data_IF_775271975677
#
_entry.id   IF_775271975677
#
_cell.length_a   1.000
_cell.length_b   1.000
_cell.length_c   1.000
_cell.angle_alpha   90.00
_cell.angle_beta   90.00
_cell.angle_gamma   90.00
#
_symmetry.space_group_name_H-M   'P 1'
#
loop_
_entity.id
_entity.type
_entity.pdbx_description
1 polymer ?
#
# COMPACT_ATOMS: atom_id res chain seq x y z
N UNK A 1 8.73 -13.90 10.96
CA UNK A 1 8.83 -12.74 10.00
C UNK A 1 10.02 -12.49 8.88
N UNK A 2 9.60 -12.48 7.50
CA UNK A 2 10.67 -12.54 6.48
C UNK A 2 10.80 -10.63 5.82
N UNK A 3 11.71 -10.88 5.73
CA UNK A 3 11.88 -9.29 4.25
C UNK A 3 11.69 -9.71 3.43
N UNK A 4 10.70 -8.82 2.48
CA UNK A 4 10.36 -8.65 1.52
C UNK A 4 11.39 -7.59 1.09
N UNK A 5 12.01 -7.68 -0.08
CA UNK A 5 12.88 -6.35 -0.48
C UNK A 5 12.45 -6.46 -2.36
N UNK A 6 12.15 -4.91 -2.63
CA UNK A 6 12.50 -4.98 -4.17
C UNK A 6 13.39 -4.02 -4.26
N UNK A 7 13.75 -3.37 -5.95
CA UNK A 7 14.57 -2.43 -6.10
C UNK A 7 14.68 -1.40 -5.07
N UNK A 8 13.02 -0.37 -4.21
CA UNK A 8 13.01 0.76 -3.67
C UNK A 8 12.30 0.52 -2.54
N UNK A 9 12.44 -0.60 -1.99
CA UNK A 9 11.60 -0.50 -0.56
C UNK A 9 11.80 -2.12 0.18
N UNK A 10 11.85 -2.31 1.52
CA UNK A 10 11.56 -3.22 2.48
C UNK A 10 10.35 -3.41 3.16
N UNK A 11 9.55 -4.66 2.87
CA UNK A 11 8.67 -4.73 3.97
C UNK A 11 9.11 -6.06 4.64
N UNK A 12 8.50 -6.08 6.17
CA UNK A 12 7.99 -7.35 6.77
C UNK A 12 6.92 -7.96 6.84
N UNK A 13 6.99 -9.65 6.70
CA UNK A 13 5.50 -9.85 6.89
C UNK A 13 6.20 -11.14 7.36
N UNK A 14 4.83 -11.71 7.54
CA UNK A 14 4.80 -13.58 7.99
C UNK A 14 5.81 -14.21 6.54
N UNK A 15 6.24 -15.62 7.63
CA UNK A 15 6.59 -16.45 6.66
C UNK A 15 5.80 -17.18 5.49
N UNK A 16 4.84 -17.54 5.76
CA UNK A 16 3.86 -18.45 5.29
C UNK A 16 2.81 -17.51 4.34
N UNK A 17 2.80 -16.31 4.69
CA UNK A 17 2.65 -15.48 3.19
C UNK A 17 2.46 -15.46 2.00
N UNK A 18 2.62 -15.34 0.65
CA UNK A 18 2.25 -15.96 -0.85
C UNK A 18 2.79 -14.24 -0.99
N UNK A 19 3.67 -14.69 -1.89
CA UNK A 19 4.20 -12.92 -2.51
C UNK A 19 4.38 -13.19 -4.07
N UNK A 20 3.32 -12.48 -5.03
CA UNK A 20 3.80 -12.52 -6.16
C UNK A 20 3.77 -11.19 -6.98
N UNK A 21 4.45 -11.05 -8.31
CA UNK A 21 4.88 -9.89 -8.97
C UNK A 21 3.58 -10.38 -10.23
N UNK A 22 3.19 -9.09 -10.43
CA UNK A 22 2.01 -8.96 -11.42
C UNK A 22 2.32 -7.52 -12.02
N UNK A 23 2.81 -7.57 -13.40
CA UNK A 23 3.28 -6.40 -14.13
C UNK A 23 4.04 -5.62 -13.15
N UNK A 24 3.92 -4.81 -12.97
CA UNK A 24 4.42 -3.46 -11.68
C UNK A 24 4.05 -3.08 -10.24
N UNK A 25 3.36 -4.17 -9.73
CA UNK A 25 2.94 -4.65 -8.92
C UNK A 25 3.62 -5.78 -8.32
N UNK A 26 3.33 -5.64 -7.02
CA UNK A 26 3.83 -7.00 -5.53
C UNK A 26 2.23 -7.09 -5.30
N UNK A 27 1.68 -8.18 -5.39
CA UNK A 27 0.83 -8.88 -4.69
C UNK A 27 0.72 -10.17 -3.56
N UNK A 28 0.13 -9.59 -2.28
CA UNK A 28 0.74 -10.37 -1.01
C UNK A 28 -0.32 -10.70 -1.15
N UNK A 29 -0.81 -12.53 -0.39
CA UNK A 29 -1.82 -12.93 -0.49
C UNK A 29 -1.67 -13.55 1.12
N UNK A 30 -2.69 -13.59 1.74
CA UNK A 30 -2.61 -14.36 3.03
C UNK A 30 -2.59 -15.84 3.16
N UNK A 31 -2.16 -16.86 3.88
CA UNK A 31 -2.44 -18.50 3.25
C UNK A 31 -4.24 -18.87 3.42
N UNK A 32 -4.94 -18.41 4.37
CA UNK A 32 -6.28 -18.10 4.16
C UNK A 32 -7.06 -17.95 3.31
N UNK A 33 -5.84 -17.00 2.26
CA UNK A 33 -7.16 -16.71 0.95
C UNK A 33 -8.16 -15.61 1.35
N UNK A 34 -7.96 -15.00 2.22
CA UNK A 34 -9.15 -13.74 2.78
C UNK A 34 -8.58 -12.73 2.63
N UNK A 35 -7.67 -12.16 2.21
CA UNK A 35 -7.06 -10.42 1.92
C UNK A 35 -6.41 -10.67 1.09
N UNK A 36 -5.78 -9.77 0.31
CA UNK A 36 -5.01 -9.54 -0.88
C UNK A 36 -4.32 -8.46 -0.27
N UNK A 37 -3.03 -7.89 -0.40
CA UNK A 37 -1.88 -6.59 -0.14
C UNK A 37 -1.96 -6.47 -1.41
N UNK A 38 -2.07 -5.46 -2.30
CA UNK A 38 -0.96 -4.91 -3.72
C UNK A 38 -0.25 -3.61 -3.17
N UNK A 39 0.62 -3.51 -3.74
CA UNK A 39 1.54 -2.74 -3.48
C UNK A 39 2.19 -2.44 -5.34
N UNK A 40 1.91 -1.31 -5.79
CA UNK A 40 2.56 -0.24 -7.07
C UNK A 40 3.45 0.45 -6.54
N UNK A 41 4.44 0.09 -7.34
CA UNK A 41 5.49 1.45 -6.76
C UNK A 41 5.74 2.37 -8.68
N UNK A 42 5.73 3.62 -8.02
CA UNK A 42 5.95 4.84 -9.07
C UNK A 42 7.19 5.43 -8.77
N UNK A 43 8.49 5.41 -9.38
CA UNK A 43 9.50 5.95 -9.47
C UNK A 43 9.46 7.33 -10.59
N UNK A 44 9.59 8.36 -9.29
CA UNK A 44 10.32 9.53 -9.82
C UNK A 44 11.31 9.91 -10.48
N UNK A 45 11.90 10.34 -11.55
CA UNK A 45 13.04 10.79 -12.21
C UNK A 45 13.71 11.73 -11.62
N UNK A 46 12.90 12.58 -10.24
CA UNK A 46 13.27 13.89 -9.83
C UNK A 46 12.91 13.98 -8.81
N UNK A 47 13.68 14.32 -7.53
CA UNK A 47 13.67 15.06 -6.27
C UNK A 47 12.26 16.05 -6.34
N UNK A 48 11.58 15.43 -6.69
CA UNK A 48 9.45 16.31 -6.86
C UNK A 48 9.25 16.69 -6.09
N UNK A 49 9.24 17.35 -5.38
CA UNK A 49 7.45 17.44 -4.46
C UNK A 49 7.09 15.93 -4.27
N UNK A 50 7.09 15.22 -3.17
CA UNK A 50 6.06 13.97 -2.73
C UNK A 50 4.95 14.46 -2.80
N UNK A 51 4.74 15.83 -2.27
CA UNK A 51 3.07 15.96 -2.27
C UNK A 51 2.42 16.24 -3.68
N UNK A 52 3.49 17.13 -4.32
CA UNK A 52 2.85 17.32 -5.23
C UNK A 52 2.74 16.13 -6.62
N UNK A 53 3.66 14.94 -6.40
CA UNK A 53 3.78 14.11 -6.77
C UNK A 53 2.30 12.61 -6.30
N UNK A 54 2.32 12.72 -5.32
CA UNK A 54 1.13 12.08 -4.96
C UNK A 54 -0.41 12.89 -5.19
N UNK A 55 -0.60 14.49 -5.27
CA UNK A 55 -1.39 14.83 -6.05
C UNK A 55 -1.80 14.43 -7.40
N UNK A 56 -0.70 14.44 -7.93
CA UNK A 56 -0.71 14.16 -9.83
C UNK A 56 -1.30 12.38 -9.94
N UNK A 57 -0.58 11.48 -8.84
CA UNK A 57 -1.13 10.17 -8.61
C UNK A 57 -2.33 10.19 -8.41
N UNK A 58 -2.99 10.75 -7.37
CA UNK A 58 -4.61 10.95 -6.99
C UNK A 58 -5.43 11.72 -8.28
N UNK A 59 -5.29 12.70 -7.99
CA UNK A 59 -5.44 13.43 -10.00
C UNK A 59 -5.75 11.86 -11.02
N UNK A 60 -4.98 11.48 -11.60
CA UNK A 60 -4.93 10.75 -12.57
C UNK A 60 -5.61 9.19 -12.02
N UNK A 61 -5.95 8.94 -10.66
CA UNK A 61 -6.85 7.99 -10.62
C UNK A 61 -8.30 8.63 -9.83
N UNK A 62 -8.96 9.77 -10.36
CA UNK A 62 -9.82 10.39 -10.01
C UNK A 62 -10.00 10.78 -8.34
N UNK A 63 -9.36 10.51 -7.81
CA UNK A 63 -9.23 10.19 -5.72
C UNK A 63 -9.51 12.39 -5.60
N UNK A 64 -10.50 12.47 -4.77
CA UNK A 64 -10.37 13.61 -4.33
C UNK A 64 -9.48 13.42 -2.69
N UNK A 65 -8.52 14.81 -2.52
CA UNK A 65 -7.56 14.26 -1.40
C UNK A 65 -9.04 14.87 -0.12
N UNK A 66 -9.75 15.54 -0.63
CA UNK A 66 -10.76 15.91 0.87
C UNK A 66 -11.22 15.01 1.35
N UNK A 67 -11.47 13.91 0.62
CA UNK A 67 -12.07 12.28 1.20
C UNK A 67 -10.67 11.59 2.36
N UNK A 68 -9.60 11.60 1.42
CA UNK A 68 -8.88 11.24 2.59
C UNK A 68 -8.33 11.41 3.79
N UNK A 69 -8.07 10.51 4.88
CA UNK A 69 -6.64 11.17 5.73
C UNK A 69 -5.79 10.89 6.07
N UNK A 70 -4.66 11.73 6.46
CA UNK A 70 -3.35 11.89 6.47
C UNK A 70 -2.99 10.53 7.44
N UNK A 71 -1.90 9.98 6.97
CA UNK A 71 -1.36 9.05 7.49
C UNK A 71 -0.03 8.46 7.06
N UNK A 72 0.72 7.76 8.32
CA UNK A 72 2.00 7.48 7.86
C UNK A 72 2.74 6.09 8.53
N UNK A 73 3.21 5.26 7.10
CA UNK A 73 3.45 3.70 7.34
C UNK A 73 4.83 3.85 6.91
N UNK A 74 5.72 3.38 8.27
CA UNK A 74 6.79 3.43 8.04
C UNK A 74 7.91 4.45 7.86
N UNK A 75 8.55 4.48 6.68
CA UNK A 75 9.05 5.36 6.44
C UNK A 75 8.17 6.32 5.02
N UNK A 76 7.38 6.24 4.85
CA UNK A 76 6.67 7.02 4.16
C UNK A 76 5.05 7.54 4.84
N UNK A 77 5.23 8.74 4.44
CA UNK A 77 3.71 9.51 4.85
C UNK A 77 3.07 9.88 3.35
N UNK A 78 1.32 10.03 4.02
CA UNK A 78 0.55 10.01 2.54
C UNK A 78 -0.53 10.13 3.06
N UNK A 79 -1.77 9.25 1.82
CA UNK A 79 -3.33 9.45 2.58
C UNK A 79 -3.80 8.11 2.41
N UNK A 80 -4.89 8.18 3.27
CA UNK A 80 -5.43 6.80 3.29
C UNK A 80 -7.32 6.96 3.35
N UNK A 81 -7.83 6.11 2.42
CA UNK A 81 -9.30 6.05 2.77
C UNK A 81 -9.64 4.12 3.08
N UNK A 82 -11.41 3.65 3.47
CA UNK A 82 -11.42 2.70 3.35
C UNK A 82 -12.99 2.98 2.54
N UNK A 83 -13.05 2.02 1.67
CA UNK A 83 -14.52 2.25 0.73
C UNK A 83 -14.99 0.54 0.34
N UNK A 84 -16.16 0.65 0.02
CA UNK A 84 -16.58 -0.72 -0.21
C UNK A 84 -16.78 -0.65 -1.77
N UNK A 85 -15.76 -1.26 -2.87
CA UNK A 85 -15.52 -1.61 -4.04
C UNK A 85 -16.30 -2.78 -4.66
N UNK A 86 -17.41 -2.89 -5.22
CA UNK A 86 -18.45 -3.99 -5.38
C UNK A 86 -18.96 -4.80 -4.44
N UNK A 87 -18.17 -5.75 -4.23
CA UNK A 87 -18.36 -7.29 -3.35
C UNK A 87 -16.97 -6.66 -2.43
N UNK A 88 -16.07 -6.40 -2.63
CA UNK A 88 -14.95 -6.35 -1.71
C UNK A 88 -14.96 -4.96 -0.38
N UNK A 89 -14.43 -5.52 0.23
CA UNK A 89 -13.63 -4.03 1.18
C UNK A 89 -12.63 -3.52 1.31
N UNK A 90 -11.99 -2.68 0.60
CA UNK A 90 -10.84 -1.88 0.22
C UNK A 90 -10.60 -1.12 1.54
N UNK A 91 -9.43 -0.94 1.93
CA UNK A 91 -8.47 0.14 2.20
C UNK A 91 -7.36 0.37 1.18
N UNK A 92 -7.00 1.51 1.33
CA UNK A 92 -6.28 1.89 0.42
C UNK A 92 -5.46 3.16 0.82
N UNK A 93 -4.26 3.49 0.07
CA UNK A 93 -2.81 3.94 0.85
C UNK A 93 -2.00 4.68 -0.72
N UNK A 94 -2.02 6.36 -0.84
CA UNK A 94 -1.42 6.48 -1.25
C UNK A 94 -0.12 7.32 -0.62
N UNK A 95 0.78 6.42 -0.47
CA UNK A 95 2.21 6.93 0.24
C UNK A 95 3.27 7.14 -0.93
N UNK A 96 4.01 8.20 -0.35
CA UNK A 96 5.03 8.63 -0.67
C UNK A 96 6.53 9.10 0.05
N UNK A 97 7.81 8.67 -0.33
CA UNK A 97 9.20 9.30 0.59
C UNK A 97 9.93 9.17 -0.66
N UNK A 98 11.03 10.04 -0.67
CA UNK A 98 12.03 11.02 -1.05
C UNK A 98 11.57 10.89 -3.17
N UNK A 99 11.94 9.50 -3.59
CA UNK A 99 11.80 9.36 -5.04
C UNK A 99 10.88 7.96 -4.68
N UNK A 100 10.33 7.36 -4.27
CA UNK A 100 9.54 6.60 -4.37
C UNK A 100 8.32 6.83 -4.24
N UNK A 101 6.79 6.94 -5.23
CA UNK A 101 5.35 6.57 -4.86
C UNK A 101 5.03 5.22 -4.61
N UNK A 102 4.02 5.17 -3.85
CA UNK A 102 3.38 4.20 -3.06
C UNK A 102 1.63 3.99 -3.87
N UNK A 103 0.84 2.99 -4.58
CA UNK A 103 -0.18 2.86 -4.28
C UNK A 103 -0.07 1.83 -3.57
N UNK A 104 -0.77 1.41 -2.54
CA UNK A 104 -0.99 0.11 -1.78
C UNK A 104 -2.77 0.05 -1.50
N UNK A 105 -3.36 -1.49 -1.87
CA UNK A 105 -4.54 -1.47 -1.43
C UNK A 105 -4.37 -3.25 -0.55
N UNK A 106 -4.96 -3.39 0.64
CA UNK A 106 -5.70 -4.14 1.02
C UNK A 106 -7.58 -4.53 0.85
N UNK A 107 -7.60 -5.47 -0.02
CA UNK A 107 -8.66 -6.06 -0.59
C UNK A 107 -9.38 -7.49 0.43
N UNK A 108 -10.43 -7.57 0.84
CA UNK A 108 -11.27 -8.92 1.27
C UNK A 108 -12.09 -8.87 0.94
N UNK A 109 -12.98 -9.74 1.58
CA UNK A 109 -14.69 -9.69 2.00
C UNK A 109 -14.83 -8.90 3.03
N UNK A 110 -16.15 -8.09 2.53
CA UNK A 110 -16.53 -7.15 3.95
C UNK A 110 -16.77 -8.10 5.27
N UNK A 111 -17.14 -9.27 5.46
CA UNK A 111 -17.68 -10.11 6.60
C UNK A 111 -15.84 -11.00 7.74
N UNK A 112 -14.70 -10.27 6.18
CA UNK A 112 -13.68 -10.40 7.10
C UNK A 112 -13.31 -9.07 7.14
N UNK A 113 -13.36 -7.94 7.37
CA UNK A 113 -12.86 -6.62 7.02
C UNK A 113 -12.20 -6.31 8.40
N UNK A 114 -12.32 -7.29 9.55
CA UNK A 114 -12.12 -6.60 10.49
C UNK A 114 -11.28 -7.83 11.56
N UNK A 115 -11.17 -9.34 10.18
CA UNK A 115 -10.31 -10.40 11.02
C UNK A 115 -8.73 -9.58 10.79
N UNK A 116 -7.82 -9.55 9.96
CA UNK A 116 -6.72 -8.80 9.34
C UNK A 116 -6.12 -7.63 9.66
N UNK A 117 -7.22 -6.55 10.21
CA UNK A 117 -7.28 -5.26 10.34
C UNK A 117 -5.31 -5.03 10.64
N UNK A 118 -5.07 -5.67 12.63
CA UNK A 118 -4.37 -4.92 13.19
C UNK A 118 -2.85 -5.78 12.44
N UNK A 119 -3.05 -6.59 12.23
CA UNK A 119 -2.13 -7.42 11.05
C UNK A 119 -1.56 -6.60 9.89
N UNK A 120 -2.75 -6.21 9.37
CA UNK A 120 -2.36 -5.56 7.83
C UNK A 120 -1.74 -4.22 8.69
N UNK A 121 -1.95 -3.54 9.45
CA UNK A 121 -1.51 -2.42 9.99
C UNK A 121 -0.14 -2.92 10.37
N UNK A 122 0.18 -4.11 11.17
CA UNK A 122 1.60 -4.22 11.57
C UNK A 122 2.67 -4.55 10.57
N UNK A 123 1.95 -4.73 9.27
CA UNK A 123 2.39 -5.11 8.51
C UNK A 123 3.07 -3.82 7.91
N UNK A 124 2.33 -3.05 7.37
CA UNK A 124 2.48 -1.74 6.67
C UNK A 124 3.18 -0.73 7.11
N UNK A 125 3.26 -0.91 8.52
CA UNK A 125 4.03 0.07 9.45
C UNK A 125 5.57 -0.39 9.47
N UNK A 126 5.94 -1.56 8.83
CA UNK A 126 7.46 -2.06 8.41
C UNK A 126 7.94 -1.38 7.19
N UNK A 127 6.95 -0.47 6.42
CA UNK A 127 7.22 -0.22 5.16
C UNK A 127 8.59 0.90 5.09
N UNK A 128 9.77 0.34 4.65
CA UNK A 128 11.04 1.18 4.93
C UNK A 128 11.64 1.46 3.48
N UNK A 129 11.88 3.01 2.81
CA UNK A 129 12.71 3.20 1.57
C UNK A 129 14.33 2.79 1.35
N UNK A 130 14.00 1.94 0.73
CA UNK A 130 15.63 1.77 0.16
C UNK A 130 16.67 2.38 -0.30
N UNK A 131 17.39 3.25 0.39
CA UNK A 131 18.64 4.09 0.39
C UNK A 131 19.69 3.87 -1.00
#
# INVERSE_FOLDING_TARGET
MRELETDWWFLSLPEDWLVDQDDDSIVITDPDEVGVITLTSLITESERDIEAGLGELMETLGVEKSQLEATVLGDFDGYYQEFQDGDDWVREWYLGSEHCLLLVSYDCDPENKMMDRELIDDILDTLSLKG
#
